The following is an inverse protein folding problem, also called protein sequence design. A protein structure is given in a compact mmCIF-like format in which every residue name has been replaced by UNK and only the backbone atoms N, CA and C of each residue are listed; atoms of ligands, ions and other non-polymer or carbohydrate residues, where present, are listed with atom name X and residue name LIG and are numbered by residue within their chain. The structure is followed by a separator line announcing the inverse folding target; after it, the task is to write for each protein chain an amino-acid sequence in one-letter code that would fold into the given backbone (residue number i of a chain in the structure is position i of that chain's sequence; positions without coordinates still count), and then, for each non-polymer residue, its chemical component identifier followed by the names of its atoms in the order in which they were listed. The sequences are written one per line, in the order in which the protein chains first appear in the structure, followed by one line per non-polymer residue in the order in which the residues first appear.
data_IF_309909683144
#
_entry.id   IF_309909683144
#
_cell.length_a   1.000
_cell.length_b   1.000
_cell.length_c   1.000
_cell.angle_alpha   90.00
_cell.angle_beta   90.00
_cell.angle_gamma   90.00
#
_symmetry.space_group_name_H-M   'P 1'
#
loop_
_entity.id
_entity.type
_entity.pdbx_description
1 polymer ?
#
# COMPACT_ATOMS: atom_id res chain seq x y z
N UNK A 1 -13.22 3.09 -7.32
CA UNK A 1 -12.25 3.65 -8.54
C UNK A 1 -12.12 2.12 -9.42
N UNK A 2 -12.41 2.66 -10.47
CA UNK A 2 -12.30 1.44 -12.13
C UNK A 2 -10.69 1.43 -11.85
N UNK A 3 -10.20 -0.21 -12.89
CA UNK A 3 -9.32 -0.45 -13.07
C UNK A 3 -8.54 0.27 -13.86
N UNK A 4 -9.05 1.30 -14.82
CA UNK A 4 -8.67 2.37 -15.48
C UNK A 4 -8.11 3.69 -14.95
N UNK A 5 -8.78 3.83 -13.92
CA UNK A 5 -8.68 4.97 -12.64
C UNK A 5 -7.32 4.55 -11.86
N UNK A 6 -7.12 3.09 -11.42
CA UNK A 6 -6.14 2.65 -10.54
C UNK A 6 -4.78 2.63 -11.45
N UNK A 7 -4.73 2.05 -13.07
CA UNK A 7 -3.38 2.46 -13.63
C UNK A 7 -2.88 3.57 -14.02
N UNK A 8 -3.71 4.83 -14.03
CA UNK A 8 -3.35 6.35 -14.30
C UNK A 8 -2.62 6.62 -13.10
N UNK A 9 -3.53 6.12 -11.82
CA UNK A 9 -2.40 7.00 -10.60
C UNK A 9 -1.34 6.34 -10.19
N UNK A 10 -0.90 5.08 -10.81
CA UNK A 10 -0.17 4.05 -10.50
C UNK A 10 1.37 3.83 -11.75
N UNK A 11 0.84 4.83 -12.73
CA UNK A 11 2.11 5.35 -13.94
C UNK A 11 1.66 4.23 -14.79
N UNK A 12 0.69 3.23 -14.67
CA UNK A 12 0.55 1.90 -15.71
C UNK A 12 0.76 2.28 -17.02
N UNK A 13 1.55 1.84 -17.69
CA UNK A 13 0.93 2.02 -19.48
C UNK A 13 1.16 0.88 -19.86
N UNK A 14 0.29 0.54 -20.81
CA UNK A 14 -0.10 -1.01 -21.65
C UNK A 14 -0.28 -2.30 -20.44
N UNK A 15 -1.05 -1.68 -19.86
CA UNK A 15 -1.56 -2.82 -18.39
C UNK A 15 0.19 -3.51 -17.95
N UNK A 16 1.15 -2.35 -17.57
CA UNK A 16 2.45 -2.67 -16.72
C UNK A 16 2.45 -1.59 -16.40
N UNK A 17 3.13 -2.09 -15.38
CA UNK A 17 3.78 -1.19 -13.79
C UNK A 17 4.83 -0.49 -14.34
N UNK A 18 5.26 0.77 -13.71
CA UNK A 18 6.92 1.30 -14.28
C UNK A 18 7.87 1.15 -13.70
N UNK A 19 8.63 0.74 -14.59
CA UNK A 19 10.42 0.05 -14.31
C UNK A 19 10.36 1.20 -12.93
N UNK A 20 12.11 0.52 -12.15
CA UNK A 20 12.35 1.35 -10.73
C UNK A 20 12.62 2.39 -11.50
N UNK A 21 13.47 2.73 -12.70
CA UNK A 21 13.82 3.75 -13.06
C UNK A 21 13.05 4.79 -13.12
N UNK A 22 12.13 4.66 -13.79
CA UNK A 22 10.75 5.69 -14.25
C UNK A 22 10.23 6.40 -12.75
N UNK A 23 9.87 4.63 -12.00
CA UNK A 23 9.87 5.33 -10.32
C UNK A 23 10.58 6.16 -9.61
N UNK A 24 11.84 5.91 -9.81
CA UNK A 24 12.69 6.93 -9.14
C UNK A 24 12.59 8.24 -10.21
N UNK A 25 12.70 8.47 -11.32
CA UNK A 25 12.72 9.81 -11.95
C UNK A 25 11.31 10.41 -11.32
N UNK A 26 10.14 9.88 -11.11
CA UNK A 26 8.94 10.44 -11.13
C UNK A 26 9.02 10.70 -9.50
N UNK A 27 9.32 10.34 -8.80
CA UNK A 27 9.46 10.40 -6.79
C UNK A 27 10.38 11.43 -6.92
N UNK A 28 11.55 11.83 -7.75
CA UNK A 28 12.16 12.72 -7.47
C UNK A 28 11.97 13.89 -8.07
N UNK A 29 11.48 14.01 -9.42
CA UNK A 29 10.28 15.16 -9.45
C UNK A 29 9.44 15.70 -9.01
N UNK A 30 8.01 15.03 -8.45
CA UNK A 30 7.10 15.37 -7.54
C UNK A 30 8.01 15.93 -6.23
N UNK A 31 8.82 15.49 -5.30
CA UNK A 31 9.72 15.87 -4.39
C UNK A 31 10.02 16.96 -4.81
N UNK A 32 10.55 17.39 -5.93
CA UNK A 32 11.22 18.69 -6.59
C UNK A 32 9.97 19.86 -6.54
N UNK A 33 8.60 19.38 -6.50
CA UNK A 33 8.17 20.14 -6.67
C UNK A 33 7.51 21.91 -5.77
N UNK A 34 8.03 21.19 -4.22
CA UNK A 34 7.59 22.05 -3.05
C UNK A 34 8.66 21.61 -2.32
N UNK A 35 8.97 22.53 -1.78
CA UNK A 35 10.29 22.47 -0.43
C UNK A 35 9.25 22.67 0.86
N UNK A 36 8.70 21.41 1.00
CA UNK A 36 7.88 21.42 2.25
C UNK A 36 8.43 19.79 3.07
N UNK A 37 8.45 20.21 4.01
CA UNK A 37 8.94 18.43 4.74
C UNK A 37 7.42 17.44 4.78
N UNK A 38 6.37 18.01 4.82
CA UNK A 38 5.01 17.02 4.71
C UNK A 38 5.22 16.81 3.29
N UNK A 39 5.29 16.88 2.47
CA UNK A 39 4.63 17.69 0.84
C UNK A 39 5.89 16.03 1.06
N UNK A 40 7.37 16.18 0.77
CA UNK A 40 8.40 15.38 0.76
C UNK A 40 7.59 14.00 0.89
N UNK A 41 7.76 14.10 2.61
CA UNK A 41 6.81 12.44 3.40
C UNK A 41 5.91 12.23 2.51
N UNK A 42 4.85 12.71 2.17
CA UNK A 42 3.67 12.21 1.40
C UNK A 42 3.96 11.54 -0.19
N UNK A 43 4.89 12.37 -0.68
CA UNK A 43 4.97 12.03 -1.61
C UNK A 43 6.35 10.78 -1.82
N UNK A 44 6.65 10.35 -0.34
CA UNK A 44 7.54 9.18 -0.09
C UNK A 44 6.43 7.87 0.01
N UNK A 45 5.25 8.44 1.29
CA UNK A 45 4.56 7.52 0.69
C UNK A 45 3.47 7.21 -0.38
N UNK A 46 3.07 7.80 -1.05
CA UNK A 46 2.80 7.58 -2.40
C UNK A 46 3.15 6.62 -3.27
N UNK A 47 4.80 6.87 -3.08
CA UNK A 47 5.30 5.89 -4.45
C UNK A 47 6.35 4.88 -3.70
N UNK A 48 6.00 4.76 -2.34
CA UNK A 48 6.17 3.23 -0.91
C UNK A 48 4.49 2.45 -1.43
N UNK A 49 3.76 3.07 -1.35
CA UNK A 49 2.66 2.49 -1.68
C UNK A 49 2.05 1.87 -3.16
N UNK A 50 2.66 2.71 -4.27
CA UNK A 50 3.19 1.68 -5.80
C UNK A 50 3.95 1.03 -6.06
N UNK A 51 5.15 0.86 -5.20
CA UNK A 51 6.15 -0.03 -5.38
C UNK A 51 5.47 -0.88 -4.28
N UNK A 52 4.93 -0.93 -3.16
CA UNK A 52 4.15 -2.08 -2.31
C UNK A 52 3.18 -2.88 -3.71
N UNK A 53 2.19 -2.45 -4.35
CA UNK A 53 1.27 -2.41 -5.44
C UNK A 53 2.26 -3.33 -6.22
N UNK A 54 3.47 -3.12 -7.01
CA UNK A 54 3.97 -3.24 -7.68
C UNK A 54 4.99 -5.15 -7.13
N UNK A 55 5.23 -4.88 -6.01
CA UNK A 55 5.95 -6.38 -5.56
C UNK A 55 4.43 -7.41 -5.03
N UNK A 56 3.83 -6.42 -4.70
CA UNK A 56 2.87 -7.70 -4.09
C UNK A 56 1.78 -8.27 -5.29
N UNK A 57 1.81 -7.22 -6.63
CA UNK A 57 1.27 -8.43 -7.87
C UNK A 57 2.64 -9.33 -8.31
N UNK A 58 4.22 -8.89 -8.19
CA UNK A 58 5.14 -10.17 -8.57
C UNK A 58 5.31 -10.95 -7.85
N UNK A 59 4.39 -10.84 -6.32
CA UNK A 59 5.00 -11.92 -5.83
C UNK A 59 3.77 -12.47 -5.08
N UNK A 60 3.13 -12.03 -4.10
CA UNK A 60 2.35 -12.28 -3.19
C UNK A 60 1.08 -12.97 -4.46
N UNK A 61 0.23 -11.62 -5.44
CA UNK A 61 -0.58 -12.42 -6.55
C UNK A 61 -0.24 -13.24 -7.26
N UNK A 62 0.87 -13.30 -7.63
CA UNK A 62 1.42 -14.25 -8.74
C UNK A 62 1.62 -15.81 -7.90
N UNK A 63 2.32 -16.00 -6.81
CA UNK A 63 1.93 -17.16 -6.06
C UNK A 63 0.41 -17.50 -5.97
N UNK A 64 -0.21 -17.04 -5.16
CA UNK A 64 -1.99 -16.97 -5.53
C UNK A 64 -2.17 -17.61 -6.57
N UNK A 65 -1.79 -16.99 -7.65
CA UNK A 65 -2.85 -17.51 -9.23
C UNK A 65 -2.27 -19.02 -9.25
N UNK A 66 -0.77 -19.23 -8.88
CA UNK A 66 0.00 -20.46 -9.60
C UNK A 66 -0.84 -21.60 -7.97
N UNK A 67 -1.20 -21.48 -7.09
CA UNK A 67 -1.12 -22.59 -5.89
C UNK A 67 -2.44 -22.53 -5.64
N UNK A 68 -3.35 -21.57 -6.31
CA UNK A 68 -5.17 -21.61 -6.06
C UNK A 68 -5.42 -23.08 -6.63
N UNK A 69 -5.87 -24.08 -6.63
CA UNK A 69 -6.70 -25.18 -6.67
C UNK A 69 -8.12 -25.06 -6.68
N UNK A 70 -8.85 -24.02 -6.29
CA UNK A 70 -10.07 -23.87 -6.70
C UNK A 70 -10.79 -23.56 -8.26
N UNK A 71 -12.35 -23.50 -8.24
CA UNK A 71 -12.69 -23.30 -9.31
C UNK A 71 -12.22 -22.03 -10.08
N UNK A 72 -11.83 -21.95 -11.69
CA UNK A 72 -10.88 -20.76 -12.22
C UNK A 72 -12.03 -19.58 -12.47
N UNK A 73 -13.49 -19.76 -12.54
CA UNK A 73 -14.03 -18.49 -11.78
C UNK A 73 -14.42 -18.31 -10.83
N UNK A 74 -13.95 -18.23 -9.26
CA UNK A 74 -13.99 -18.18 -8.34
C UNK A 74 -12.52 -17.63 -7.87
N UNK A 75 -11.92 -17.84 -8.66
CA UNK A 75 -10.17 -17.21 -8.26
C UNK A 75 -10.25 -15.35 -7.98
N UNK A 76 -10.91 -14.61 -8.10
CA UNK A 76 -10.89 -13.64 -7.96
C UNK A 76 -11.73 -13.00 -6.88
N UNK A 77 -12.94 -14.13 -6.85
CA UNK A 77 -13.73 -13.89 -5.22
C UNK A 77 -12.96 -14.20 -4.33
N UNK A 78 -12.16 -15.73 -4.15
CA UNK A 78 -11.19 -16.50 -2.95
C UNK A 78 -10.29 -14.96 -2.82
N UNK A 79 -9.84 -14.76 -3.74
CA UNK A 79 -8.43 -13.81 -3.47
C UNK A 79 -8.60 -12.28 -2.68
N UNK A 80 -10.27 -11.79 -3.41
CA UNK A 80 -10.92 -10.77 -2.62
C UNK A 80 -11.52 -10.75 -1.00
N UNK A 81 -11.98 -12.10 -0.89
CA UNK A 81 -12.07 -12.37 0.68
C UNK A 81 -10.41 -12.77 1.35
N UNK A 82 -9.60 -13.30 0.92
CA UNK A 82 -8.84 -13.10 1.87
C UNK A 82 -7.65 -12.23 2.09
N UNK A 83 -7.72 -11.38 0.62
CA UNK A 83 -7.22 -9.85 0.70
C UNK A 83 -7.84 -9.40 1.81
N UNK A 84 -9.35 -8.95 1.79
CA UNK A 84 -10.04 -8.70 2.95
C UNK A 84 -9.82 -9.06 4.23
N UNK A 85 -9.78 -10.05 4.28
CA UNK A 85 -9.72 -11.04 5.56
C UNK A 85 -8.17 -10.13 6.23
N UNK A 86 -7.04 -10.59 5.31
CA UNK A 86 -5.70 -10.32 5.36
C UNK A 86 -6.17 -8.93 6.50
N UNK A 87 -6.46 -7.34 5.49
CA UNK A 87 -6.79 -6.25 6.00
C UNK A 87 -7.27 -6.15 7.66
N UNK A 88 -8.40 -7.32 7.88
CA UNK A 88 -9.00 -7.21 9.47
C UNK A 88 -7.95 -7.88 9.86
N UNK A 89 -7.03 -8.64 9.81
CA UNK A 89 -6.55 -9.29 10.45
C UNK A 89 -4.91 -8.18 11.20
N UNK A 90 -4.80 -7.51 9.94
CA UNK A 90 -3.75 -6.41 10.70
C UNK A 90 -4.56 -5.38 11.07
N UNK A 91 -5.66 -5.11 11.27
CA UNK A 91 -6.35 -4.13 12.34
C UNK A 91 -6.31 -4.61 13.55
N UNK A 92 -5.94 -5.94 13.59
CA UNK A 92 -6.05 -6.68 15.44
C UNK A 92 -4.64 -5.93 15.79
N UNK A 93 -3.88 -5.80 15.38
CA UNK A 93 -2.48 -5.49 16.00
C UNK A 93 -2.33 -4.12 16.76
N UNK A 94 -1.86 -4.21 18.04
CA UNK A 94 -1.57 -3.05 18.72
C UNK A 94 -1.02 -1.76 18.15
N UNK A 95 -0.53 -1.38 17.49
CA UNK A 95 -0.17 -0.42 16.73
C UNK A 95 -1.24 -0.07 15.71
N UNK A 96 -2.31 -0.52 15.32
CA UNK A 96 -3.89 -0.05 14.31
C UNK A 96 -4.37 0.96 14.55
N UNK A 97 -4.63 1.16 15.76
CA UNK A 97 -5.48 2.05 16.60
C UNK A 97 -5.14 3.91 16.42
N UNK A 98 -3.94 3.88 16.28
CA UNK A 98 -2.51 4.56 16.74
C UNK A 98 -2.36 5.22 15.28
N UNK A 99 -2.27 4.29 14.35
CA UNK A 99 -1.86 4.71 12.71
C UNK A 99 -3.16 4.62 11.85
N UNK A 100 -4.38 4.44 12.28
CA UNK A 100 -5.84 5.43 12.05
C UNK A 100 -6.29 6.32 12.18
N UNK A 101 -5.74 6.85 13.43
CA UNK A 101 -6.06 7.89 14.16
C UNK A 101 -4.91 9.38 13.34
N UNK A 102 -3.73 8.49 13.36
CA UNK A 102 -2.61 9.75 12.00
C UNK A 102 -3.37 9.69 10.77
N UNK A 103 -3.65 8.53 10.44
CA UNK A 103 -4.35 8.60 9.02
C UNK A 103 -5.64 9.50 9.05
N UNK A 104 -6.73 9.20 9.91
CA UNK A 104 -7.35 10.22 9.60
C UNK A 104 -7.62 11.42 9.92
N UNK A 105 -6.10 12.04 10.33
CA UNK A 105 -5.75 13.57 10.85
C UNK A 105 -5.25 13.91 9.42
N UNK A 106 -4.43 13.13 8.58
CA UNK A 106 -3.41 13.14 7.51
C UNK A 106 -4.03 14.16 6.75
N UNK A 107 -2.82 15.77 6.10
CA UNK A 107 -3.54 16.39 4.89
C UNK A 107 -3.55 15.13 3.91
N UNK A 108 -4.26 15.40 3.01
CA UNK A 108 -4.02 15.15 1.44
C UNK A 108 -3.21 16.01 0.78
N UNK A 109 -2.89 15.54 -0.60
CA UNK A 109 -2.37 16.47 -1.69
C UNK A 109 -2.75 16.48 -2.80
N UNK A 110 -3.08 16.98 -3.36
CA UNK A 110 -3.26 16.84 -5.24
C UNK A 110 -1.70 16.78 -5.22
N UNK A 111 -1.77 15.63 -6.20
CA UNK A 111 -0.40 15.21 -7.81
C UNK A 111 -0.82 15.30 -8.95
N UNK A 112 -1.02 16.50 -9.46
CA UNK A 112 -1.39 16.54 -10.70
C UNK A 112 -0.48 15.64 -11.63
N UNK A 113 -0.99 15.13 -12.90
CA UNK A 113 -2.61 15.22 -13.38
C UNK A 113 -3.13 14.01 -12.44
N UNK A 114 -2.59 13.22 -11.63
CA UNK A 114 -3.23 11.96 -11.23
C UNK A 114 -4.36 11.53 -10.18
N UNK A 115 -4.42 12.66 -9.31
CA UNK A 115 -5.14 12.39 -7.99
C UNK A 115 -5.18 14.28 -7.47
N UNK A 116 -6.63 13.92 -7.19
CA UNK A 116 -6.85 15.49 -6.80
C UNK A 116 -6.59 15.21 -4.91
N UNK A 117 -6.53 16.18 -3.98
CA UNK A 117 -6.83 15.91 -2.74
C UNK A 117 -8.13 15.38 -2.13
N UNK A 118 -9.06 15.95 -2.74
CA UNK A 118 -10.74 15.28 -2.70
C UNK A 118 -10.91 13.89 -2.80
N UNK A 119 -10.14 13.72 -3.97
CA UNK A 119 -10.20 12.01 -4.19
C UNK A 119 -9.50 11.14 -3.38
N UNK A 120 -8.42 11.82 -2.91
CA UNK A 120 -7.35 10.81 -1.55
C UNK A 120 -8.00 10.93 -0.19
N UNK A 121 -8.58 12.20 -0.29
CA UNK A 121 -9.37 12.85 0.94
C UNK A 121 -11.10 11.20 1.75
N UNK A 122 -11.55 11.85 0.17
CA UNK A 122 -12.92 10.46 -0.07
C UNK A 122 -12.10 9.00 0.33
N UNK A 123 -11.24 8.83 -0.63
CA UNK A 123 -11.14 7.45 -0.58
C UNK A 123 -10.89 6.94 0.94
N UNK A 124 -9.83 7.74 1.61
CA UNK A 124 -9.42 7.08 2.90
C UNK A 124 -11.09 7.74 4.18
N UNK A 125 -11.37 8.41 3.77
CA UNK A 125 -12.38 8.43 4.59
C UNK A 125 -13.87 6.84 4.30
N UNK A 126 -14.19 6.69 3.35
CA UNK A 126 -14.55 5.15 2.93
C UNK A 126 -14.06 4.04 3.53
N UNK A 127 -12.74 4.33 3.25
CA UNK A 127 -11.84 2.99 3.67
C UNK A 127 -11.84 2.90 5.14
N UNK A 128 -11.72 3.97 5.82
CA UNK A 128 -11.60 4.20 7.53
C UNK A 128 -13.00 3.84 7.72
N UNK A 129 -14.27 3.87 7.09
CA UNK A 129 -15.43 3.38 7.67
C UNK A 129 -15.53 2.04 7.43
N UNK A 130 -15.14 1.54 6.47
CA UNK A 130 -15.41 -0.16 5.93
C UNK A 130 -14.59 -0.28 7.20
N UNK A 131 -13.28 -0.44 7.41
CA UNK A 131 -12.54 -1.20 8.17
C UNK A 131 -12.86 -1.00 9.44
N UNK A 132 -13.77 -0.18 10.11
CA UNK A 132 -14.19 0.23 11.33
C UNK A 132 -15.31 -0.57 11.62
N UNK A 133 -16.53 -0.70 10.46
CA UNK A 133 -17.55 -1.85 10.32
C UNK A 133 -17.32 -3.16 10.37
N UNK A 134 -17.41 -3.97 11.71
CA UNK A 134 -17.24 -5.67 11.44
C UNK A 134 -17.71 -6.58 10.88
N UNK A 135 -18.94 -6.04 10.20
CA UNK A 135 -19.87 -6.26 9.77
C UNK A 135 -19.32 -6.67 7.74
N UNK A 136 -18.10 -5.82 7.79
CA UNK A 136 -17.66 -5.93 6.65
C UNK A 136 -16.47 -7.44 6.77
N UNK A 137 -16.06 -7.76 7.59
CA UNK A 137 -14.66 -8.89 7.96
C UNK A 137 -15.58 -10.22 7.10
N UNK A 138 -15.07 -10.62 5.91
CA UNK A 138 -15.57 -12.22 5.60
C UNK A 138 -15.38 -13.09 6.56
N UNK A 139 -14.43 -12.93 8.39
CA UNK A 139 -14.72 -13.91 9.11
C UNK A 139 -14.15 -15.22 8.99
N UNK A 140 -12.77 -15.51 8.57
CA UNK A 140 -12.58 -16.77 7.58
C UNK A 140 -11.17 -16.71 8.03
N UNK A 141 -10.28 -18.13 7.48
CA UNK A 141 -8.99 -18.27 7.59
C UNK A 141 -8.66 -18.41 6.41
N UNK A 142 -7.41 -17.68 5.75
CA UNK A 142 -6.61 -16.93 5.14
C UNK A 142 -5.98 -18.32 4.49
N UNK A 143 -5.89 -18.88 3.87
CA UNK A 143 -5.69 -20.57 3.31
C UNK A 143 -4.28 -20.30 2.21
N UNK A 144 -3.78 -19.14 1.43
CA UNK A 144 -2.72 -19.06 0.40
C UNK A 144 -2.55 -17.53 1.21
N UNK A 145 -3.41 -15.87 1.52
CA UNK A 145 -2.70 -14.97 1.90
C UNK A 145 -2.71 -14.78 3.75
N UNK A 146 -1.90 -16.64 3.49
CA UNK A 146 -1.57 -16.39 5.49
C UNK A 146 -0.55 -15.38 5.92
N UNK A 147 -0.66 -15.39 7.62
CA UNK A 147 -0.03 -14.33 8.20
C UNK A 147 1.87 -14.42 7.65
N UNK A 148 2.23 -15.86 7.37
CA UNK A 148 4.18 -15.77 7.04
C UNK A 148 4.31 -15.58 5.64
N UNK A 149 2.88 -15.36 5.36
CA UNK A 149 3.29 -14.78 3.41
C UNK A 149 3.15 -13.14 3.39
N UNK A 150 2.40 -12.49 4.13
CA UNK A 150 1.69 -10.97 4.86
C UNK A 150 3.57 -10.43 5.40
N UNK A 151 3.85 -11.14 6.55
CA UNK A 151 4.89 -10.56 7.06
C UNK A 151 6.25 -10.68 6.08
N UNK A 152 6.83 -12.00 5.60
CA UNK A 152 7.77 -12.04 4.22
C UNK A 152 7.68 -11.18 3.42
N UNK A 153 6.28 -10.73 3.13
CA UNK A 153 6.24 -9.49 1.59
C UNK A 153 6.36 -8.15 2.60
N UNK A 154 6.02 -8.23 3.96
CA UNK A 154 5.91 -6.61 4.22
C UNK A 154 7.54 -6.47 4.58
N UNK A 155 8.43 -7.69 5.17
CA UNK A 155 9.37 -7.80 5.62
C UNK A 155 10.45 -7.17 4.35
N UNK A 156 10.34 -7.88 3.62
CA UNK A 156 11.44 -8.12 2.39
C UNK A 156 10.92 -6.64 1.35
N UNK A 157 9.65 -6.33 1.44
CA UNK A 157 9.52 -4.72 0.18
C UNK A 157 10.09 -3.71 1.24
N UNK A 158 9.93 -3.95 2.41
CA UNK A 158 10.08 -2.86 3.44
C UNK A 158 11.77 -2.45 3.18
N UNK A 159 12.62 -3.41 3.20
CA UNK A 159 14.26 -3.11 3.36
C UNK A 159 14.38 -3.15 1.77
N UNK A 160 13.95 -3.44 0.62
CA UNK A 160 14.22 -3.48 -0.75
C UNK A 160 13.74 -2.03 -0.66
N UNK A 161 12.72 -1.45 -0.42
CA UNK A 161 12.23 0.20 -0.43
C UNK A 161 13.49 1.48 0.19
N UNK A 162 13.29 0.41 1.23
CA UNK A 162 14.26 1.70 2.28
C UNK A 162 15.94 1.45 1.02
N UNK A 163 16.57 0.57 1.04
CA UNK A 163 17.53 0.54 -0.17
C UNK A 163 17.13 1.32 -1.53
N UNK A 164 16.56 1.35 -2.32
CA UNK A 164 16.32 1.85 -3.53
C UNK A 164 16.18 3.55 -3.12
N UNK A 165 15.36 4.27 -1.81
CA UNK A 165 15.39 5.24 -1.00
C UNK A 165 17.23 5.96 -1.06
N UNK A 166 17.63 5.16 -0.36
CA UNK A 166 18.96 5.33 0.36
C UNK A 166 19.62 5.64 -1.55
N UNK A 167 19.35 4.78 -2.48
CA UNK A 167 19.87 5.03 -3.49
C UNK A 167 19.86 6.39 -4.48
N UNK A 168 18.46 6.30 -4.37
CA UNK A 168 18.02 7.64 -5.02
C UNK A 168 18.26 8.63 -4.03
N UNK A 169 19.06 9.00 -2.99
CA UNK A 169 19.64 9.99 -2.26
C UNK A 169 19.01 11.04 -1.46
N UNK A 170 17.61 10.05 -1.28
CA UNK A 170 16.02 10.67 -0.11
C UNK A 170 16.54 10.17 0.77
N UNK A 171 16.61 11.46 1.77
CA UNK A 171 16.13 11.04 3.23
C UNK A 171 15.08 10.89 3.98
N UNK A 172 15.02 9.71 4.67
CA UNK A 172 14.08 8.57 4.85
C UNK A 172 14.04 9.16 6.29
N UNK A 173 13.35 10.22 6.76
CA UNK A 173 13.18 10.47 8.18
C UNK A 173 13.09 9.73 8.87
N UNK A 174 13.57 8.66 9.86
CA UNK A 174 13.14 7.82 10.68
C UNK A 174 12.70 8.10 12.01
N UNK A 175 11.92 8.95 11.85
CA UNK A 175 11.21 8.71 12.96
C UNK A 175 9.65 7.81 13.24
N UNK A 176 10.05 6.52 12.84
CA UNK A 176 9.40 5.22 13.47
C UNK A 176 9.75 4.93 14.66
N UNK A 177 9.98 5.40 16.29
CA UNK A 177 10.73 4.54 16.86
C UNK A 177 9.99 3.30 16.73
N UNK A 178 10.91 2.29 16.96
CA UNK A 178 10.55 0.98 17.76
C UNK A 178 10.05 1.40 18.80
N UNK A 179 8.80 0.32 18.86
CA UNK A 179 8.43 0.31 20.04
C UNK A 179 8.77 -0.74 20.91
N UNK A 180 9.81 -0.11 21.94
CA UNK A 180 10.65 -0.77 22.62
C UNK A 180 9.74 -1.55 23.61
N UNK A 181 10.25 -2.84 23.72
CA UNK A 181 9.51 -3.80 24.99
C UNK A 181 10.14 -3.36 26.38
N UNK A 182 9.29 -2.71 26.62
CA UNK A 182 10.04 -2.43 28.48
C UNK A 182 9.10 -3.80 28.85
N UNK A 183 10.38 -5.10 29.42
CA UNK A 183 10.50 -6.03 30.27
C UNK A 183 9.71 -5.36 31.96
#
# INVERSE_FOLDING_TARGET
MTRKEKGITHFVYEDKFPSIEVLKGKCLYYQSLLDDVDWKNYILGYFAHIYADIRWTETVFMNFEQEYQGEKDDIRKTYNKESNQVEFDLMREEWTDDILKKLHIAAAYTIEPLLTQIEVSQYRDIKLQWLRDRGNEPQMIPIYLREDVIENFVSKTTNELNDLYREWGVAVSTELTPLASND
#
